data_IF_644860895757
#
_entry.id   IF_644860895757
#
_cell.length_a   1.000
_cell.length_b   1.000
_cell.length_c   1.000
_cell.angle_alpha   90.00
_cell.angle_beta   90.00
_cell.angle_gamma   90.00
#
_symmetry.space_group_name_H-M   'P 1'
#
loop_
_entity.id
_entity.type
_entity.pdbx_description
1 polymer ?
#
# COMPACT_ATOMS: atom_id res chain seq x y z
N UNK A 1 -5.77 -12.69 -13.93
CA UNK A 1 -5.59 -11.32 -13.72
C UNK A 1 -4.17 -10.66 -13.92
N UNK A 2 -3.69 -10.13 -14.07
CA UNK A 2 -2.03 -9.68 -14.08
C UNK A 2 -1.85 -8.44 -13.13
N UNK A 3 -1.03 -8.42 -12.11
CA UNK A 3 -1.00 -7.56 -10.73
C UNK A 3 0.36 -7.46 -10.65
N UNK A 4 1.11 -5.98 -11.19
CA UNK A 4 2.24 -5.29 -10.98
C UNK A 4 2.38 -4.45 -9.30
N UNK A 5 2.93 -5.01 -8.58
CA UNK A 5 2.81 -4.61 -7.18
C UNK A 5 4.62 -3.87 -6.55
N UNK A 6 4.50 -3.09 -6.23
CA UNK A 6 5.57 -1.66 -6.03
C UNK A 6 5.49 -2.03 -4.71
N UNK A 7 6.87 -2.21 -3.88
CA UNK A 7 7.45 -1.41 -2.73
C UNK A 7 7.33 -0.25 -2.62
N UNK A 8 8.11 -0.07 -0.97
CA UNK A 8 8.07 1.28 -1.10
C UNK A 8 8.46 2.27 -1.62
N UNK A 9 8.00 3.36 -1.73
CA UNK A 9 8.45 4.48 -2.81
C UNK A 9 9.36 5.32 -2.37
N UNK A 10 9.63 6.09 -1.19
CA UNK A 10 10.44 6.98 -0.39
C UNK A 10 10.88 8.24 -1.74
N UNK A 11 9.64 8.29 -2.73
CA UNK A 11 10.22 9.79 -3.17
C UNK A 11 10.96 9.17 -4.43
N UNK A 12 11.34 7.84 -4.89
CA UNK A 12 12.13 7.09 -5.64
C UNK A 12 10.92 7.41 -7.15
N UNK A 13 11.90 7.88 -8.65
CA UNK A 13 11.25 7.73 -9.78
C UNK A 13 11.33 6.14 -10.17
N UNK A 14 12.08 5.45 -9.47
CA UNK A 14 11.83 3.89 -10.11
C UNK A 14 10.50 3.14 -10.87
N UNK A 15 9.83 3.18 -10.40
CA UNK A 15 8.29 3.06 -10.52
C UNK A 15 7.66 3.21 -12.06
N UNK A 16 8.71 4.45 -12.27
CA UNK A 16 8.30 4.80 -13.84
C UNK A 16 8.34 3.72 -15.27
N UNK A 17 10.08 3.44 -14.52
CA UNK A 17 10.44 2.11 -15.29
C UNK A 17 10.14 1.22 -15.61
N UNK A 18 8.95 0.47 -14.49
CA UNK A 18 8.27 -0.50 -14.35
C UNK A 18 6.56 -0.06 -15.33
N UNK A 19 6.12 1.26 -15.14
CA UNK A 19 4.73 1.58 -15.82
C UNK A 19 4.89 2.09 -17.13
N UNK A 20 6.11 2.27 -17.55
CA UNK A 20 6.10 3.74 -18.95
C UNK A 20 7.27 3.31 -19.44
N UNK A 21 8.00 2.20 -19.30
CA UNK A 21 9.26 1.82 -19.69
C UNK A 21 10.69 2.81 -19.79
N UNK A 22 10.54 3.62 -19.92
CA UNK A 22 11.75 4.89 -19.63
C UNK A 22 11.33 6.34 -19.08
N UNK A 23 12.07 6.77 -18.47
CA UNK A 23 11.70 8.65 -18.20
C UNK A 23 11.43 9.49 -19.34
N UNK A 24 11.78 9.09 -20.57
CA UNK A 24 11.08 9.64 -21.65
C UNK A 24 9.79 9.14 -22.25
N UNK A 25 9.70 7.75 -21.89
CA UNK A 25 8.37 7.68 -22.63
C UNK A 25 7.43 8.29 -21.37
N UNK A 26 7.80 8.14 -20.47
CA UNK A 26 6.80 9.03 -19.15
C UNK A 26 6.69 10.36 -19.40
N UNK A 27 7.95 11.26 -19.69
CA UNK A 27 7.76 12.55 -19.74
C UNK A 27 6.73 12.50 -21.40
N UNK A 28 6.93 11.65 -22.29
CA UNK A 28 5.71 11.41 -23.48
C UNK A 28 4.75 11.99 -22.73
N UNK A 29 4.24 11.01 -22.78
CA UNK A 29 2.68 10.21 -21.88
C UNK A 29 2.50 11.61 -21.34
N UNK A 30 3.63 12.24 -20.15
CA UNK A 30 2.73 12.91 -19.62
C UNK A 30 2.26 14.53 -20.19
N UNK A 31 3.03 14.82 -21.32
CA UNK A 31 2.86 15.72 -22.19
C UNK A 31 1.65 15.42 -22.98
N UNK A 32 1.52 14.35 -23.68
CA UNK A 32 0.28 13.88 -24.63
C UNK A 32 -0.96 14.22 -23.20
N UNK A 33 -0.75 13.76 -22.15
CA UNK A 33 -2.25 13.45 -20.71
C UNK A 33 -2.07 14.87 -20.26
N UNK A 34 -1.55 15.88 -20.12
CA UNK A 34 -1.40 17.39 -20.23
C UNK A 34 -2.32 18.03 -21.76
N UNK A 35 -1.66 18.05 -22.71
CA UNK A 35 -2.46 18.46 -23.24
C UNK A 35 -4.26 18.00 -23.63
N UNK A 36 -4.55 16.89 -22.96
CA UNK A 36 -5.75 16.34 -22.73
C UNK A 36 -6.26 15.05 -23.94
N UNK A 37 -4.80 14.62 -24.14
CA UNK A 37 -5.41 13.31 -24.93
C UNK A 37 -5.47 12.17 -23.92
N UNK A 38 -6.75 11.50 -24.21
CA UNK A 38 -7.16 10.60 -24.10
C UNK A 38 -6.10 8.78 -23.47
N UNK A 39 -6.23 8.78 -22.47
CA UNK A 39 -4.59 8.05 -22.23
C UNK A 39 -4.38 6.78 -23.15
N UNK A 40 -5.82 6.27 -23.97
CA UNK A 40 -5.76 5.46 -24.76
C UNK A 40 -5.76 5.64 -26.50
N UNK A 41 -5.63 7.07 -26.55
CA UNK A 41 -6.05 7.42 -28.17
C UNK A 41 -4.61 7.40 -29.24
N UNK A 42 -3.28 6.87 -27.96
CA UNK A 42 -2.05 7.15 -29.10
C UNK A 42 -1.50 5.89 -29.18
N UNK A 43 -1.39 5.52 -30.40
CA UNK A 43 -0.70 4.10 -30.63
C UNK A 43 0.42 3.57 -29.72
N UNK A 44 1.46 4.67 -29.62
CA UNK A 44 2.13 4.68 -28.46
C UNK A 44 1.99 4.21 -26.92
N UNK A 45 0.89 4.86 -26.75
CA UNK A 45 0.36 4.35 -25.29
C UNK A 45 -0.59 3.70 -24.98
N UNK A 46 -0.38 2.69 -25.99
CA UNK A 46 -1.19 1.18 -25.65
C UNK A 46 0.35 0.19 -25.76
N UNK A 47 1.53 0.46 -25.93
CA UNK A 47 2.86 -0.33 -25.93
C UNK A 47 3.13 -0.01 -24.21
N UNK A 48 2.67 0.84 -23.87
CA UNK A 48 3.09 1.32 -22.35
C UNK A 48 3.30 -0.06 -21.66
N UNK A 49 4.14 -0.19 -20.31
CA UNK A 49 4.56 -1.49 -19.65
C UNK A 49 3.18 -1.34 -18.86
N UNK A 50 2.51 -0.47 -18.23
CA UNK A 50 0.92 -0.33 -17.81
C UNK A 50 -0.06 -1.00 -17.84
N UNK A 51 0.15 -0.93 -19.52
CA UNK A 51 -1.05 -1.45 -20.22
C UNK A 51 -1.06 -2.94 -20.00
N UNK A 52 -0.18 -4.10 -19.93
CA UNK A 52 -0.17 -4.97 -19.79
C UNK A 52 -0.41 -5.80 -18.82
N UNK A 53 -0.33 -4.99 -17.33
CA UNK A 53 -1.60 -5.31 -15.82
C UNK A 53 -3.14 -4.85 -15.32
N UNK A 54 -3.33 -5.55 -15.27
CA UNK A 54 -4.90 -5.30 -14.82
C UNK A 54 -5.11 -4.80 -13.83
N UNK A 55 -4.09 -4.53 -13.16
CA UNK A 55 -3.59 -3.91 -11.25
C UNK A 55 -2.48 -3.35 -11.22
N UNK A 56 -2.47 -2.68 -11.08
CA UNK A 56 -0.61 -1.71 -10.28
C UNK A 56 -1.13 -1.44 -9.06
N UNK A 57 -0.19 -2.11 -7.82
CA UNK A 57 -0.78 -1.87 -6.54
C UNK A 57 0.39 -1.27 -5.67
N UNK A 58 0.60 0.09 -5.32
CA UNK A 58 1.81 0.70 -4.77
C UNK A 58 1.49 0.41 -3.23
N UNK A 59 2.42 -0.37 -2.12
CA UNK A 59 2.04 -0.40 -1.06
C UNK A 59 2.28 0.57 -0.08
N UNK A 60 2.84 1.39 -0.16
CA UNK A 60 2.85 2.28 0.23
C UNK A 60 4.16 3.49 0.51
N UNK A 61 4.50 4.13 1.96
CA UNK A 61 5.98 4.56 1.83
C UNK A 61 6.26 5.68 0.79
N UNK A 62 5.63 7.00 0.53
CA UNK A 62 5.89 7.69 -0.83
C UNK A 62 7.05 8.42 -0.42
N UNK A 63 7.06 8.93 0.93
CA UNK A 63 7.58 9.99 1.45
C UNK A 63 9.06 9.92 2.11
N UNK A 64 9.26 10.57 2.85
CA UNK A 64 10.89 10.38 4.06
C UNK A 64 12.45 9.62 3.37
N UNK A 65 12.67 9.91 2.03
CA UNK A 65 13.52 9.13 1.47
C UNK A 65 14.94 9.88 2.52
N UNK A 66 16.26 9.47 2.97
CA UNK A 66 17.12 9.53 3.33
C UNK A 66 18.09 10.09 2.36
N UNK A 67 17.90 9.98 1.15
CA UNK A 67 19.17 10.48 0.29
C UNK A 67 18.28 11.52 -0.99
N UNK A 68 16.83 11.71 -1.14
CA UNK A 68 16.04 12.36 -2.09
C UNK A 68 15.63 13.72 -1.28
N UNK A 69 16.19 14.57 -2.55
CA UNK A 69 15.10 16.32 -1.38
C UNK A 69 13.92 16.06 -1.47
N UNK A 70 13.72 17.40 -0.99
CA UNK A 70 12.06 17.30 -0.58
C UNK A 70 11.34 17.87 -2.14
N UNK A 71 12.08 18.61 -3.17
CA UNK A 71 10.91 18.98 -4.19
C UNK A 71 10.68 17.66 -5.31
N UNK A 72 11.52 16.81 -5.56
CA UNK A 72 11.68 15.68 -6.25
C UNK A 72 10.67 15.06 -5.19
N UNK A 73 11.29 14.59 -4.38
CA UNK A 73 9.85 13.83 -3.37
C UNK A 73 8.40 14.36 -3.69
N UNK A 74 8.21 15.33 -3.27
CA UNK A 74 6.64 15.92 -3.24
C UNK A 74 6.21 15.83 -4.85
N UNK A 75 6.95 16.22 -5.76
CA UNK A 75 6.79 16.40 -7.29
C UNK A 75 6.74 14.56 -7.81
N UNK A 76 7.68 14.02 -7.51
CA UNK A 76 7.02 12.35 -7.24
C UNK A 76 5.43 11.91 -6.82
N UNK A 77 5.38 12.03 -5.21
CA UNK A 77 4.13 11.98 -4.86
C UNK A 77 2.79 12.66 -5.64
N UNK A 78 3.28 13.16 -6.28
CA UNK A 78 1.84 14.04 -7.25
C UNK A 78 1.78 13.52 -7.93
N UNK A 79 2.67 12.94 -9.58
CA UNK A 79 3.15 12.46 -10.31
C UNK A 79 2.22 10.86 -10.21
N UNK A 80 2.36 10.35 -9.13
CA UNK A 80 1.70 9.09 -8.20
C UNK A 80 0.02 9.05 -8.69
N UNK A 81 -0.13 10.48 -7.63
CA UNK A 81 -1.84 10.69 -7.95
C UNK A 81 -2.32 11.04 -8.82
N UNK A 82 -1.64 11.62 -9.45
CA UNK A 82 -2.02 11.95 -11.32
C UNK A 82 -2.26 10.51 -12.00
N UNK A 83 -1.23 9.59 -12.06
CA UNK A 83 -1.31 8.14 -12.33
C UNK A 83 -2.73 7.30 -11.77
N UNK A 84 -2.75 7.68 -10.76
CA UNK A 84 -3.99 6.88 -10.26
C UNK A 84 -5.19 7.81 -10.46
N UNK A 85 -5.58 9.18 -10.75
CA UNK A 85 -6.86 9.96 -11.06
C UNK A 85 -6.48 9.53 -12.48
N UNK A 86 -5.56 9.25 -13.26
CA UNK A 86 -5.75 8.85 -14.92
C UNK A 86 -6.21 7.66 -15.29
N UNK A 87 -5.55 6.78 -14.13
CA UNK A 87 -5.99 4.98 -14.54
C UNK A 87 -7.27 4.38 -13.39
N UNK A 88 -7.67 5.40 -12.91
CA UNK A 88 -9.18 5.23 -11.86
C UNK A 88 -8.79 3.50 -10.95
N UNK A 89 -9.58 2.82 -11.08
CA UNK A 89 -9.62 1.37 -10.21
C UNK A 89 -8.30 0.82 -10.42
N UNK A 90 -7.71 0.84 -12.14
CA UNK A 90 -6.68 0.30 -12.39
C UNK A 90 -5.57 0.41 -10.97
N UNK A 91 -5.08 1.23 -10.43
CA UNK A 91 -4.11 1.27 -10.04
C UNK A 91 -4.73 1.75 -8.53
N UNK A 92 -4.38 1.11 -7.41
CA UNK A 92 -4.55 1.01 -6.02
C UNK A 92 -3.14 2.17 -4.83
N UNK A 93 -3.61 2.43 -4.27
CA UNK A 93 -2.60 3.60 -3.48
C UNK A 93 -2.53 2.98 -2.09
N UNK A 94 -1.79 2.36 -1.45
CA UNK A 94 -1.66 1.68 -0.26
C UNK A 94 -1.17 3.00 0.19
N UNK A 95 -1.41 3.04 2.18
CA UNK A 95 -0.63 4.40 3.04
C UNK A 95 0.42 3.55 3.64
N UNK A 96 1.29 3.79 3.90
CA UNK A 96 2.53 2.91 4.62
C UNK A 96 2.66 3.76 5.85
N UNK A 97 3.38 3.44 7.03
CA UNK A 97 3.78 4.45 8.22
C UNK A 97 4.39 6.14 7.91
N UNK A 98 5.21 5.72 6.69
CA UNK A 98 5.80 7.06 6.19
C UNK A 98 5.27 8.51 5.74
N UNK A 99 3.47 7.42 5.37
CA UNK A 99 2.47 8.24 4.59
C UNK A 99 2.22 9.16 5.90
N UNK A 100 1.03 7.78 6.67
CA UNK A 100 0.29 8.42 7.42
C UNK A 100 0.83 9.81 9.23
N UNK A 101 1.90 9.52 9.12
CA UNK A 101 2.63 10.48 10.26
C UNK A 101 2.45 12.17 9.75
N UNK A 102 2.43 12.20 8.25
CA UNK A 102 2.08 13.83 8.04
C UNK A 102 0.49 14.22 8.29
N UNK A 103 -0.15 13.57 8.64
CA UNK A 103 -1.36 14.03 8.65
C UNK A 103 -2.44 13.21 9.86
N UNK A 104 -1.82 12.08 10.11
CA UNK A 104 -2.77 11.56 11.59
C UNK A 104 -1.31 11.97 12.67
N UNK A 105 -2.11 12.54 13.78
CA UNK A 105 -1.60 12.96 14.96
C UNK A 105 -0.83 11.63 16.07
N UNK A 106 0.42 12.27 16.55
CA UNK A 106 0.92 11.07 17.71
C UNK A 106 1.95 10.08 16.66
N UNK A 107 1.95 9.84 15.30
CA UNK A 107 2.13 9.03 14.20
C UNK A 107 4.02 9.01 14.12
N UNK A 108 4.81 9.89 14.51
CA UNK A 108 5.87 10.00 14.59
C UNK A 108 7.11 9.10 13.83
N UNK A 109 7.58 8.95 13.26
CA UNK A 109 8.74 7.42 13.04
C UNK A 109 9.80 8.56 12.57
N UNK A 110 11.05 7.52 11.94
CA UNK A 110 12.03 7.60 11.51
C UNK A 110 11.86 8.43 10.20
N UNK A 111 13.09 9.05 9.89
CA UNK A 111 12.83 10.35 8.35
C UNK A 111 11.75 11.58 8.45
N UNK A 112 10.94 11.31 9.85
CA UNK A 112 9.91 12.49 9.73
C UNK A 112 10.78 13.72 9.26
N UNK A 113 10.18 14.87 8.49
CA UNK A 113 10.76 16.01 8.12
C UNK A 113 9.50 17.42 8.43
N UNK A 114 9.92 17.52 9.53
CA UNK A 114 9.17 18.85 10.64
C UNK A 114 8.85 19.82 9.63
N UNK A 115 9.17 19.72 8.23
CA UNK A 115 9.15 21.53 7.37
C UNK A 115 8.30 20.72 6.19
N UNK A 116 7.99 19.88 6.08
CA UNK A 116 7.18 19.10 5.06
C UNK A 116 6.00 18.93 5.82
N UNK A 117 5.79 18.83 6.88
CA UNK A 117 4.39 18.75 7.58
C UNK A 117 3.20 19.46 7.19
N UNK A 118 3.57 20.50 6.66
CA UNK A 118 2.08 21.07 5.95
C UNK A 118 2.14 20.82 4.48
N UNK A 119 2.98 20.27 4.20
CA UNK A 119 3.28 20.41 2.09
C UNK A 119 2.54 19.36 2.13
N UNK A 120 3.43 17.98 2.47
CA UNK A 120 2.86 16.44 2.34
C UNK A 120 1.67 16.33 2.71
N UNK A 121 1.52 16.74 4.72
CA UNK A 121 -0.13 16.42 5.09
C UNK A 121 -1.43 17.21 4.23
N UNK A 122 -0.73 18.24 3.55
CA UNK A 122 -1.89 18.98 2.81
C UNK A 122 -2.36 18.17 1.54
N UNK A 123 -1.22 17.27 0.76
CA UNK A 123 -1.35 17.26 -0.33
C UNK A 123 -2.16 15.30 0.16
N UNK A 124 -1.71 14.45 0.85
CA UNK A 124 -2.44 13.79 1.64
C UNK A 124 -3.73 14.02 1.79
N UNK A 125 -4.50 14.86 2.60
CA UNK A 125 -5.88 15.63 2.96
C UNK A 125 -6.48 15.62 2.10
N UNK A 126 -6.08 15.94 1.04
CA UNK A 126 -6.54 16.25 -0.54
C UNK A 126 -6.96 15.71 -1.25
N UNK A 127 -6.03 14.34 -1.22
CA UNK A 127 -6.24 13.26 -1.98
C UNK A 127 -6.64 11.88 -1.14
N UNK A 128 -7.29 12.16 -0.24
CA UNK A 128 -7.47 11.16 1.11
C UNK A 128 -8.18 9.90 0.41
N UNK A 129 -9.54 10.27 -0.20
CA UNK A 129 -10.24 9.39 -1.17
C UNK A 129 -9.67 8.82 -1.93
N UNK A 130 -8.49 8.55 -2.64
CA UNK A 130 -7.60 7.90 -3.52
C UNK A 130 -6.50 6.64 -2.87
N UNK A 131 -6.67 7.13 -1.48
CA UNK A 131 -5.72 5.85 -0.98
C UNK A 131 -6.53 5.49 0.05
N UNK A 132 -6.03 3.87 0.00
CA UNK A 132 -6.86 3.17 1.61
C UNK A 132 -5.56 2.10 2.40
N UNK A 133 -5.95 1.83 3.23
CA UNK A 133 -4.92 0.24 4.23
C UNK A 133 -4.63 -1.00 3.60
N UNK A 134 -5.77 -1.46 3.29
CA UNK A 134 -5.54 -2.55 2.64
C UNK A 134 -6.53 -2.94 1.35
N UNK A 135 -6.31 -3.56 0.22
CA UNK A 135 -6.49 -4.23 -1.01
C UNK A 135 -6.61 -6.06 -0.71
N UNK A 136 -7.67 -6.53 -1.44
CA UNK A 136 -7.59 -8.13 -1.66
C UNK A 136 -8.30 -8.45 -2.92
N UNK A 137 -7.73 -9.44 -3.15
CA UNK A 137 -8.54 -10.42 -4.52
C UNK A 137 -8.60 -11.91 -3.60
N UNK A 138 -9.90 -12.67 -3.94
CA UNK A 138 -9.93 -13.89 -3.80
C UNK A 138 -9.67 -14.30 -5.33
N UNK A 139 -8.91 -15.59 -5.14
CA UNK A 139 -8.81 -16.48 -6.30
C UNK A 139 -9.77 -17.36 -6.13
N UNK A 140 -9.62 -18.43 -7.50
CA UNK A 140 -10.99 -19.32 -7.77
C UNK A 140 -10.71 -20.69 -6.62
N UNK A 141 -9.06 -20.51 -6.27
CA UNK A 141 -9.68 -21.93 -5.07
C UNK A 141 -9.46 -21.62 -3.86
N UNK A 142 -10.18 -20.01 -3.14
CA UNK A 142 -10.69 -19.68 -2.45
C UNK A 142 -9.40 -19.31 -1.71
N UNK A 143 -8.56 -18.88 -2.23
CA UNK A 143 -7.47 -18.36 -1.22
C UNK A 143 -7.54 -17.11 -1.54
N UNK A 144 -7.22 -15.68 -0.73
CA UNK A 144 -6.87 -14.26 -0.50
C UNK A 144 -5.94 -14.22 -0.88
N UNK A 145 -5.62 -13.12 -1.80
CA UNK A 145 -3.90 -12.47 -1.97
C UNK A 145 -4.49 -10.93 -1.44
N UNK A 146 -4.08 -10.33 0.11
CA UNK A 146 -4.12 -9.68 0.66
C UNK A 146 -2.79 -8.34 0.57
N UNK A 147 -3.16 -7.20 0.44
CA UNK A 147 -1.87 -6.13 0.08
C UNK A 147 -2.23 -5.50 1.20
N UNK A 148 -0.95 -4.99 2.28
CA UNK A 148 -0.95 -3.86 3.00
C UNK A 148 0.03 -3.62 3.34
N UNK A 149 0.20 -2.47 3.87
CA UNK A 149 1.91 -2.05 4.09
C UNK A 149 2.67 -2.69 4.72
N UNK A 150 2.55 -3.57 5.69
CA UNK A 150 3.54 -4.06 6.66
C UNK A 150 3.02 -5.63 6.42
N UNK A 151 1.59 -5.79 6.41
CA UNK A 151 0.85 -6.73 6.95
C UNK A 151 0.06 -6.89 8.12
N UNK A 152 -0.88 -8.52 8.45
CA UNK A 152 -1.67 -8.56 9.80
C UNK A 152 -1.42 -9.82 9.72
N UNK A 153 -1.37 -9.84 11.17
CA UNK A 153 -1.62 -10.94 11.98
C UNK A 153 -2.71 -11.35 12.44
N UNK A 154 -3.10 -12.97 12.97
CA UNK A 154 -3.87 -13.67 13.27
C UNK A 154 -4.52 -12.75 14.49
N UNK A 155 -3.69 -12.79 14.94
CA UNK A 155 -4.49 -12.13 16.86
C UNK A 155 -4.37 -10.70 16.40
N UNK A 156 -3.95 -10.19 15.53
CA UNK A 156 -4.53 -8.38 15.26
C UNK A 156 -5.44 -8.05 14.84
N UNK A 157 -5.75 -9.11 13.72
CA UNK A 157 -7.17 -8.89 13.13
C UNK A 157 -8.20 -9.30 13.90
N UNK A 158 -8.09 -10.47 14.40
CA UNK A 158 -9.45 -11.16 15.23
C UNK A 158 -8.95 -10.16 16.79
N UNK A 159 -8.63 -9.66 17.50
CA UNK A 159 -8.78 -8.03 18.13
C UNK A 159 -9.37 -7.16 17.33
N UNK A 160 -9.01 -6.63 16.46
CA UNK A 160 -9.37 -5.72 15.58
C UNK A 160 -11.01 -6.02 15.43
N UNK A 161 -11.23 -7.27 14.73
CA UNK A 161 -12.59 -7.36 15.02
C UNK A 161 -13.76 -7.58 16.67
N UNK A 162 -12.77 -8.48 17.28
CA UNK A 162 -13.80 -8.06 18.42
C UNK A 162 -13.52 -6.67 19.30
N UNK A 163 -12.71 -5.87 18.90
CA UNK A 163 -12.65 -4.53 19.38
C UNK A 163 -13.50 -3.77 18.41
N UNK A 164 -14.20 -3.71 17.52
CA UNK A 164 -14.99 -3.33 16.86
C UNK A 164 -16.64 -3.38 16.79
N UNK A 165 -16.55 -4.78 17.21
CA UNK A 165 -17.87 -5.41 17.82
C UNK A 165 -18.03 -5.26 18.80
N UNK A 166 -17.52 -5.01 19.82
CA UNK A 166 -18.03 -4.60 21.29
C UNK A 166 -19.16 -3.63 21.63
N UNK A 167 -20.06 -3.89 22.06
CA UNK A 167 -20.96 -3.15 21.72
C UNK A 167 -20.59 -1.68 22.55
N UNK A 168 -19.47 -1.90 23.87
CA UNK A 168 -18.89 -0.92 24.46
C UNK A 168 -18.40 0.56 23.92
N UNK A 169 -17.61 -0.44 22.52
CA UNK A 169 -16.90 0.57 21.77
C UNK A 169 -17.39 1.15 21.40
N UNK A 170 -16.38 2.79 21.17
CA UNK A 170 -17.57 4.15 20.18
C UNK A 170 -17.74 3.75 18.96
N UNK A 171 -17.18 2.94 17.99
CA UNK A 171 -17.83 2.55 16.58
C UNK A 171 -18.40 1.26 16.33
N UNK A 172 -19.35 0.72 17.69
CA UNK A 172 -20.22 -0.79 17.51
C UNK A 172 -21.13 -0.25 16.23
N UNK A 173 -21.95 1.14 16.38
CA UNK A 173 -22.59 1.34 15.32
C UNK A 173 -22.53 1.30 13.95
N UNK A 174 -21.34 1.51 13.40
CA UNK A 174 -20.66 2.11 12.72
C UNK A 174 -20.50 0.30 11.32
N UNK A 175 -20.15 -0.49 12.60
CA UNK A 175 -19.92 -2.38 11.80
C UNK A 175 -21.12 -2.82 11.36
N UNK A 176 -22.26 -2.48 12.10
CA UNK A 176 -23.58 -3.02 11.71
C UNK A 176 -23.74 -1.80 10.11
N UNK A 177 -23.47 -0.86 10.03
CA UNK A 177 -23.75 -0.33 8.72
C UNK A 177 -23.06 -0.73 7.78
N UNK A 178 -21.82 -0.96 8.01
CA UNK A 178 -21.01 -0.98 7.18
C UNK A 178 -20.96 -2.79 6.66
N UNK A 179 -21.47 -3.77 7.91
CA UNK A 179 -20.66 -4.82 7.81
C UNK A 179 -19.89 -5.54 6.98
N UNK A 180 -18.44 -5.80 7.25
CA UNK A 180 -17.86 -5.86 6.29
C UNK A 180 -17.28 -7.51 6.13
N UNK A 181 -17.01 -7.96 5.28
CA UNK A 181 -17.28 -9.65 5.14
C UNK A 181 -15.93 -9.84 5.15
N UNK A 182 -14.82 -9.29 4.01
CA UNK A 182 -13.51 -9.37 3.72
C UNK A 182 -12.87 -9.11 4.84
N UNK A 183 -11.60 -9.09 4.69
CA UNK A 183 -9.98 -8.51 5.49
C UNK A 183 -9.84 -7.38 5.13
N UNK A 184 -9.94 -6.99 4.42
CA UNK A 184 -9.77 -5.60 3.23
C UNK A 184 -10.32 -4.84 4.40
N UNK A 185 -11.71 -5.24 3.71
CA UNK A 185 -12.84 -4.29 4.20
C UNK A 185 -12.99 -3.55 5.78
N UNK A 186 -12.53 -5.16 6.54
CA UNK A 186 -11.96 -4.95 7.90
C UNK A 186 -11.03 -4.01 8.21
N UNK A 187 -10.01 -3.85 7.67
CA UNK A 187 -8.48 -2.67 8.06
C UNK A 187 -9.45 -1.52 7.38
N UNK A 188 -9.93 -1.32 6.19
CA UNK A 188 -10.51 -0.24 5.41
C UNK A 188 -11.06 0.47 6.39
N UNK A 189 -11.93 0.21 7.13
CA UNK A 189 -13.32 0.47 7.98
C UNK A 189 -12.58 1.14 9.19
N UNK A 190 -11.48 0.13 9.62
CA UNK A 190 -11.13 1.05 10.87
C UNK A 190 -10.02 2.06 10.52
N UNK A 191 -9.03 1.94 9.20
CA UNK A 191 -8.92 3.04 9.10
C UNK A 191 -10.16 4.40 9.04
N UNK A 192 -11.13 4.29 8.31
CA UNK A 192 -12.03 5.29 8.28
C UNK A 192 -12.31 6.42 9.33
N UNK A 193 -12.84 4.62 10.62
CA UNK A 193 -13.17 5.16 11.74
C UNK A 193 -12.04 5.94 12.81
N UNK A 194 -10.73 5.78 12.25
CA UNK A 194 -9.69 6.04 12.76
C UNK A 194 -9.42 5.51 13.77
N UNK A 195 -9.43 4.03 13.98
CA UNK A 195 -8.93 3.02 14.98
C UNK A 195 -7.84 3.11 15.35
N UNK A 196 -7.51 3.43 17.07
CA UNK A 196 -6.14 3.11 17.18
C UNK A 196 -5.01 1.67 16.45
N UNK A 197 -6.08 0.57 16.80
CA UNK A 197 -5.29 -1.10 16.62
C UNK A 197 -4.78 -0.47 15.10
N UNK A 198 -5.15 0.34 13.78
CA UNK A 198 -4.50 0.55 12.61
C UNK A 198 -2.75 1.36 13.04
N UNK A 199 -2.86 2.00 13.80
CA UNK A 199 -1.63 2.83 13.78
C UNK A 199 -0.79 2.32 15.26
N UNK A 200 -1.15 0.99 15.99
CA UNK A 200 -0.57 0.52 17.16
C UNK A 200 1.01 0.01 16.83
N UNK A 201 1.87 0.53 17.52
CA UNK A 201 3.28 0.06 17.44
C UNK A 201 3.40 0.01 18.42
N UNK A 202 4.05 -1.31 18.83
CA UNK A 202 5.04 -1.51 20.69
C UNK A 202 6.07 -0.87 20.02
N UNK A 203 6.47 0.30 20.97
CA UNK A 203 7.41 1.46 20.73
C UNK A 203 8.54 0.54 21.13
N UNK A 204 8.65 -0.20 22.50
CA UNK A 204 9.82 -1.09 22.73
C UNK A 204 10.01 -2.09 21.85
N UNK A 205 9.34 -2.35 21.21
CA UNK A 205 9.41 -4.02 20.32
C UNK A 205 9.65 -3.42 18.69
N UNK A 206 9.58 -1.95 18.51
CA UNK A 206 9.08 -1.79 17.11
C UNK A 206 8.64 -2.60 15.87
N UNK A 207 7.60 -2.67 16.13
CA UNK A 207 6.16 -3.37 15.36
C UNK A 207 6.83 -4.69 15.54
N UNK A 208 7.82 -5.60 16.62
CA UNK A 208 7.35 -7.36 16.72
C UNK A 208 6.58 -7.50 17.66
N UNK A 209 5.57 -6.68 17.66
CA UNK A 209 4.48 -7.55 18.46
C UNK A 209 3.58 -7.90 17.69
N UNK A 210 2.89 -9.03 17.98
CA UNK A 210 1.87 -9.72 17.34
C UNK A 210 0.41 -8.61 17.15
N UNK A 211 0.30 -7.88 17.45
CA UNK A 211 -0.80 -6.84 17.67
C UNK A 211 -0.67 -5.52 16.87
N UNK A 212 0.94 -5.66 16.44
CA UNK A 212 1.48 -4.12 15.51
C UNK A 212 0.35 -4.31 14.51
N UNK A 213 -0.02 -3.44 13.96
CA UNK A 213 -0.68 -2.91 13.03
C UNK A 213 -0.41 -2.93 11.57
N UNK A 214 -1.18 -2.84 10.32
CA UNK A 214 -1.15 -3.41 9.52
C UNK A 214 0.34 -2.34 8.48
N UNK A 215 0.35 -1.34 9.03
CA UNK A 215 1.93 -0.45 8.81
C UNK A 215 2.94 -0.49 9.56
N UNK A 216 2.90 -1.62 10.72
CA UNK A 216 4.09 -1.53 11.24
C UNK A 216 4.59 -3.20 11.77
N UNK A 217 3.94 -4.10 11.52
CA UNK A 217 4.11 -5.05 11.90
C UNK A 217 5.89 -5.89 10.80
N UNK A 218 6.81 -6.54 11.82
CA UNK A 218 7.55 -6.87 10.86
C UNK A 218 7.70 -8.36 10.80
N UNK A 219 8.51 -8.79 9.50
CA UNK A 219 8.49 -10.02 8.92
C UNK A 219 8.79 -11.56 9.44
N UNK A 220 9.20 -11.99 11.04
CA UNK A 220 9.36 -12.79 11.68
C UNK A 220 8.19 -12.67 12.22
N UNK A 221 7.08 -11.64 12.98
CA UNK A 221 6.22 -11.68 13.39
C UNK A 221 5.13 -12.09 13.06
N UNK A 222 4.84 -11.68 11.81
CA UNK A 222 4.30 -11.89 10.49
C UNK A 222 3.93 -13.15 9.94
N UNK A 223 5.52 -13.80 9.68
CA UNK A 223 5.65 -15.36 9.51
C UNK A 223 5.10 -16.41 10.98
N UNK A 224 5.51 -15.91 11.79
CA UNK A 224 4.75 -16.82 13.51
C UNK A 224 3.14 -16.43 13.36
N UNK A 225 2.49 -15.98 12.83
CA UNK A 225 1.10 -15.52 13.06
C UNK A 225 0.40 -15.21 12.06
N UNK A 226 0.56 -16.21 11.00
CA UNK A 226 -0.22 -15.63 9.24
C UNK A 226 -1.30 -16.06 9.74
N UNK A 227 -2.02 -15.53 8.75
CA UNK A 227 -3.99 -15.35 8.10
C UNK A 227 -3.35 -17.04 7.62
N UNK A 228 -4.59 -17.61 7.88
CA UNK A 228 -4.88 -18.98 6.91
C UNK A 228 -5.61 -18.72 5.67
N UNK A 229 -5.26 -19.40 4.51
CA UNK A 229 -5.73 -18.87 3.43
C UNK A 229 -5.60 -17.44 2.72
N UNK A 230 -4.65 -17.00 3.11
CA UNK A 230 -4.15 -15.44 3.14
C UNK A 230 -3.17 -15.53 2.27
N UNK A 231 -2.31 -15.52 1.34
CA UNK A 231 -1.11 -14.48 0.70
C UNK A 231 -1.20 -13.21 0.92
N UNK A 232 -0.11 -12.70 1.33
CA UNK A 232 0.04 -11.79 1.95
C UNK A 232 1.40 -10.61 1.16
N UNK A 233 1.16 -9.42 0.85
CA UNK A 233 2.08 -9.11 -0.47
C UNK A 233 2.52 -7.58 0.59
N UNK A 234 3.66 -7.37 0.95
CA UNK A 234 3.90 -6.08 2.10
C UNK A 234 5.25 -5.74 1.85
N UNK A 235 5.17 -4.31 1.98
CA UNK A 235 6.52 -3.64 2.37
C UNK A 235 7.50 -3.43 3.70
N UNK A 236 7.71 -2.39 4.01
CA UNK A 236 8.06 -1.63 5.25
C UNK A 236 8.89 -2.51 5.45
N UNK A 237 9.73 -3.63 5.21
CA UNK A 237 11.03 -4.02 6.16
C UNK A 237 12.13 -4.21 4.53
N UNK A 238 13.09 -3.44 4.52
CA UNK A 238 14.37 -3.29 3.39
C UNK A 238 14.31 -4.72 2.95
N UNK A 239 14.46 -4.77 1.55
CA UNK A 239 15.16 -6.31 1.02
C UNK A 239 15.88 -5.69 -0.17
N UNK A 240 16.69 -6.83 0.01
CA UNK A 240 17.90 -6.50 -1.30
C UNK A 240 16.75 -7.28 -2.60
N UNK A 241 16.25 -8.51 -2.23
CA UNK A 241 15.56 -8.77 -4.05
C UNK A 241 14.12 -9.02 -3.31
N UNK A 242 13.01 -9.45 -3.69
CA UNK A 242 11.85 -9.76 -3.56
C UNK A 242 11.78 -10.98 -2.63
N UNK A 243 11.74 -11.40 -1.28
CA UNK A 243 11.87 -12.41 -0.01
C UNK A 243 10.69 -12.82 -0.35
N UNK A 244 10.69 -14.37 -0.79
CA UNK A 244 9.30 -14.78 -0.82
C UNK A 244 9.45 -16.28 0.36
N UNK A 245 8.39 -16.58 1.21
CA UNK A 245 8.34 -17.33 2.39
C UNK A 245 7.30 -17.85 2.17
N UNK A 246 7.37 -19.36 2.07
CA UNK A 246 6.27 -20.50 2.12
C UNK A 246 6.16 -20.51 3.40
N UNK A 247 4.36 -21.03 3.79
CA UNK A 247 3.97 -21.14 5.21
C UNK A 247 3.09 -21.95 5.14
N UNK A 248 3.21 -23.39 5.67
CA UNK A 248 2.04 -24.02 6.14
C UNK A 248 1.84 -24.43 5.06
N UNK A 249 2.36 -24.80 3.92
CA UNK A 249 2.46 -25.48 2.61
C UNK A 249 1.16 -25.15 1.56
N UNK A 250 0.59 -23.70 2.54
CA UNK A 250 -0.46 -22.64 1.47
C UNK A 250 -0.52 -21.44 1.58
N UNK A 251 0.19 -20.97 2.50
CA UNK A 251 0.46 -19.32 2.75
C UNK A 251 1.24 -19.05 2.50
N UNK A 252 1.68 -17.83 1.44
CA UNK A 252 2.86 -16.99 0.97
C UNK A 252 3.16 -15.95 1.88
N UNK A 253 3.95 -15.14 1.91
CA UNK A 253 4.60 -13.69 2.51
C UNK A 253 5.75 -13.30 1.63
N UNK A 254 5.13 -12.28 0.59
CA UNK A 254 6.02 -11.62 -0.45
C UNK A 254 6.21 -10.14 0.04
N UNK A 255 7.61 -10.36 0.48
CA UNK A 255 8.42 -8.70 1.23
C UNK A 255 8.95 -8.14 -0.42
N UNK A 256 8.54 -7.11 -0.18
CA UNK A 256 8.73 -6.14 -1.93
C UNK A 256 9.05 -4.84 -1.35
N UNK A 257 9.71 -4.34 -0.10
CA UNK A 257 10.66 -3.41 -0.02
C UNK A 257 11.57 -3.66 -0.82
N UNK A 258 11.81 -3.79 -1.91
CA UNK A 258 12.99 -3.62 -2.86
C UNK A 258 13.17 -2.82 -3.73
N UNK A 259 12.36 -2.07 -4.27
CA UNK A 259 11.70 -0.95 -5.29
C UNK A 259 13.68 -0.20 -5.59
N UNK A 260 14.53 -0.35 -4.28
CA UNK A 260 15.35 0.88 -4.35
C UNK A 260 16.71 -0.05 -5.14
N UNK A 261 16.20 -1.36 -5.21
CA UNK A 261 17.12 -2.34 -6.36
C UNK A 261 16.41 -2.85 -7.69
N UNK A 262 15.85 -1.78 -7.58
CA UNK A 262 14.64 -1.88 -9.06
C UNK A 262 14.02 -2.96 -9.56
N UNK A 263 14.01 -3.79 -7.98
CA UNK A 263 12.70 -5.15 -8.05
C UNK A 263 11.67 -4.69 -8.11
N UNK A 264 10.77 -5.81 -8.52
CA UNK A 264 9.22 -5.78 -8.15
C UNK A 264 8.47 -6.65 -8.67
N UNK A 265 7.48 -6.83 -8.18
CA UNK A 265 6.79 -8.32 -7.98
C UNK A 265 6.08 -8.07 -9.35
N UNK A 266 5.40 -9.07 -10.08
CA UNK A 266 4.56 -9.83 -10.90
C UNK A 266 3.34 -10.74 -10.41
N UNK A 267 2.75 -10.92 -10.54
CA UNK A 267 1.18 -12.12 -9.81
C UNK A 267 0.78 -12.04 -10.92
N UNK A 268 0.29 -13.47 -11.47
CA UNK A 268 -0.99 -13.77 -11.92
C UNK A 268 -1.48 -14.32 -11.10
N UNK A 269 -3.00 -14.03 -11.25
CA UNK A 269 -4.08 -14.39 -10.04
C UNK A 269 -5.33 -14.47 -10.86
N UNK A 270 -6.34 -15.61 -11.30
CA UNK A 270 -7.29 -15.84 -11.19
C UNK A 270 -8.34 -16.12 -10.36
N UNK A 271 -9.15 -15.02 -10.42
CA UNK A 271 -10.09 -14.64 -9.95
C UNK A 271 -11.39 -15.04 -10.04
N UNK A 272 -11.63 -15.22 -8.42
CA UNK A 272 -13.03 -15.24 -8.52
C UNK A 272 -14.13 -14.84 -9.60
#
# INVERSE_FOLDING_TARGET
>A
MKVLCLGDIHGRDTWKFHTHGSPHDYITWKIAVDAGAPADDFEFLKELPYTGYDKIIFVGDYVDSFTISNAPMKQNLLEIIEFKKLLGDRVILLLGNHDVQYFVPDQICSGYRAEMLHDFGDIFRKNLDLFTMAYEILDEEGTTYLWTHAGVTKEWLEGLKANLTNPDYRFAGHVSESNPITTAEWINLAWELRAEDIFFVDRESGGWSKWAGPIWVRPRTLNYAPLIKHHQIVGHTPQRTINKVVLLSTVTHYYIDCLEHGEVLTLEINPK
#
